data_IF_715143807581
#
_entry.id   IF_715143807581
#
_cell.length_a   1.000
_cell.length_b   1.000
_cell.length_c   1.000
_cell.angle_alpha   90.00
_cell.angle_beta   90.00
_cell.angle_gamma   90.00
#
_symmetry.space_group_name_H-M   'P 1'
#
loop_
_entity.id
_entity.type
_entity.pdbx_description
1 polymer ?
#
# COMPACT_ATOMS: atom_id res chain seq x y z
N UNK A 1 13.34 17.57 0.15
CA UNK A 1 12.93 16.35 1.06
C UNK A 1 12.60 14.99 0.12
N UNK A 2 12.63 14.02 0.63
CA UNK A 2 12.91 12.75 -0.45
C UNK A 2 11.19 12.12 -0.40
N UNK A 3 10.45 11.56 -1.21
CA UNK A 3 9.20 10.91 -1.22
C UNK A 3 9.29 9.99 0.32
N UNK A 4 9.78 9.43 0.75
CA UNK A 4 9.52 8.85 1.82
C UNK A 4 9.32 9.95 3.59
N UNK A 5 10.34 10.79 3.53
CA UNK A 5 9.78 11.58 4.08
C UNK A 5 8.54 12.55 4.02
N UNK A 6 8.10 12.85 2.71
CA UNK A 6 7.01 13.35 2.40
C UNK A 6 6.04 12.93 3.12
N UNK A 7 5.86 11.30 2.65
CA UNK A 7 5.04 10.19 2.96
C UNK A 7 5.02 10.40 4.74
N UNK A 8 6.08 9.96 5.15
CA UNK A 8 6.08 10.26 6.95
C UNK A 8 5.27 11.35 7.45
N UNK A 9 5.82 12.59 6.99
CA UNK A 9 5.00 13.94 7.69
C UNK A 9 3.36 13.72 7.23
N UNK A 10 2.84 12.84 6.42
CA UNK A 10 0.95 13.16 6.41
C UNK A 10 0.56 11.68 7.49
N UNK A 11 1.24 10.81 7.65
CA UNK A 11 0.81 10.26 8.40
C UNK A 11 0.94 10.36 10.06
N UNK A 12 -0.32 10.46 10.82
CA UNK A 12 -0.63 11.26 12.07
C UNK A 12 -0.81 9.90 13.19
N UNK A 13 -1.54 8.93 12.73
CA UNK A 13 -1.74 7.48 13.11
C UNK A 13 -0.33 6.80 13.64
N UNK A 14 -0.34 5.98 14.49
CA UNK A 14 0.76 4.71 15.24
C UNK A 14 0.41 3.70 14.54
N UNK A 15 -0.74 3.46 14.24
CA UNK A 15 -1.44 2.00 13.14
C UNK A 15 -1.85 2.68 11.84
N UNK A 16 -1.13 2.21 10.34
CA UNK A 16 -1.97 2.73 9.39
C UNK A 16 -2.65 1.14 8.34
N UNK A 17 -3.45 1.54 7.57
CA UNK A 17 -3.45 0.12 6.70
C UNK A 17 -2.95 0.45 5.48
N UNK A 18 -2.80 -0.24 4.48
CA UNK A 18 -2.04 -0.50 3.67
C UNK A 18 -2.96 -1.71 3.04
N UNK A 19 -4.11 -0.83 1.84
CA UNK A 19 -5.04 -1.61 0.88
C UNK A 19 -4.36 -1.55 -0.18
N UNK A 20 -4.40 -2.62 -0.95
CA UNK A 20 -4.24 -3.28 -2.15
C UNK A 20 -5.53 -2.70 -2.93
N UNK A 21 -5.69 -3.28 -4.47
CA UNK A 21 -6.89 -3.48 -5.34
C UNK A 21 -7.27 -4.91 -5.01
N UNK A 22 -9.10 -5.20 -5.35
CA UNK A 22 -9.35 -6.37 -4.98
C UNK A 22 -8.80 -7.25 -5.89
N UNK A 23 -8.11 -8.71 -5.14
CA UNK A 23 -8.11 -10.01 -5.92
C UNK A 23 -6.12 -9.07 -5.78
N UNK A 24 -5.63 -9.07 -5.16
CA UNK A 24 -4.06 -8.46 -5.22
C UNK A 24 -3.57 -9.63 -5.64
N UNK A 25 -2.31 -9.17 -6.51
CA UNK A 25 -1.66 -10.26 -7.51
C UNK A 25 -0.15 -10.08 -6.67
N UNK A 26 1.16 -10.13 -7.19
CA UNK A 26 1.97 -10.71 -6.65
C UNK A 26 2.61 -9.32 -6.38
N UNK A 27 2.39 -8.38 -7.58
CA UNK A 27 2.72 -7.01 -7.40
C UNK A 27 2.05 -5.89 -6.05
N UNK A 28 0.93 -6.28 -6.16
CA UNK A 28 0.32 -5.39 -5.20
C UNK A 28 0.64 -6.09 -3.59
N UNK A 29 0.80 -7.06 -3.31
CA UNK A 29 1.51 -8.46 -2.43
C UNK A 29 2.86 -7.58 -1.84
N UNK A 30 3.70 -7.76 -3.14
CA UNK A 30 4.95 -7.32 -2.77
C UNK A 30 5.28 -5.92 -2.32
N UNK A 31 4.71 -5.18 -2.75
CA UNK A 31 4.69 -3.62 -2.79
C UNK A 31 3.79 -3.04 -1.63
N UNK A 32 2.89 -3.76 -0.74
CA UNK A 32 1.87 -3.60 0.49
C UNK A 32 3.05 -3.81 1.49
N UNK A 33 3.95 -5.16 1.14
CA UNK A 33 4.81 -6.08 2.09
C UNK A 33 6.12 -4.73 2.32
N UNK A 34 6.66 -4.24 1.48
CA UNK A 34 7.61 -3.65 1.56
C UNK A 34 7.45 -2.35 2.09
N UNK A 35 5.96 -1.50 1.58
CA UNK A 35 5.76 -0.70 2.61
C UNK A 35 5.77 -0.80 4.11
N UNK A 36 5.09 -1.85 4.22
CA UNK A 36 4.72 -2.51 5.72
C UNK A 36 6.26 -2.24 6.24
N UNK A 37 7.14 -2.86 5.99
CA UNK A 37 8.91 -3.27 6.77
C UNK A 37 9.03 -1.61 6.80
N UNK A 38 9.14 -1.03 5.58
CA UNK A 38 9.25 0.55 5.45
C UNK A 38 8.90 1.16 7.05
N UNK A 39 7.43 1.34 6.49
CA UNK A 39 7.12 2.24 7.78
C UNK A 39 7.27 1.21 9.48
N UNK A 40 7.06 0.40 9.35
CA UNK A 40 7.81 -0.14 10.77
C UNK A 40 9.11 -0.35 11.00
N UNK A 41 10.24 0.10 10.38
CA UNK A 41 11.48 0.88 10.94
C UNK A 41 10.94 1.89 11.45
N UNK A 42 10.30 3.00 10.82
CA UNK A 42 10.28 3.99 11.64
C UNK A 42 9.34 4.17 12.62
N UNK A 43 8.57 2.62 13.48
CA UNK A 43 7.84 2.57 14.20
C UNK A 43 6.52 2.83 14.24
N UNK A 44 5.70 2.92 12.97
CA UNK A 44 4.51 3.05 12.48
C UNK A 44 4.71 1.49 12.10
N UNK A 45 2.93 1.06 12.58
CA UNK A 45 2.39 -0.43 12.58
C UNK A 45 2.06 -0.40 11.32
N UNK A 46 1.86 -1.20 10.48
CA UNK A 46 0.77 -1.33 9.01
C UNK A 46 0.19 -2.65 8.89
N UNK A 47 -0.79 -2.01 8.91
CA UNK A 47 -1.98 -3.72 8.66
C UNK A 47 -2.07 -3.59 7.25
N UNK A 48 -1.57 -4.67 6.72
CA UNK A 48 -2.21 -4.97 4.97
C UNK A 48 -3.51 -5.70 4.97
N UNK A 49 -4.15 -4.74 4.05
CA UNK A 49 -5.79 -5.54 3.69
C UNK A 49 -6.47 -5.46 2.67
N UNK A 50 -6.68 -5.94 2.18
CA UNK A 50 -7.34 -6.73 0.97
C UNK A 50 -8.81 -7.27 0.69
N UNK A 51 -9.13 -7.08 -0.57
CA UNK A 51 -10.39 -8.15 -0.78
C UNK A 51 -10.62 -9.03 -2.12
N UNK A 52 -11.31 -10.07 -1.60
CA UNK A 52 -10.99 -11.14 -2.56
C UNK A 52 -10.38 -12.44 -2.36
N UNK A 53 -10.43 -13.40 -3.38
CA UNK A 53 -10.07 -14.44 -3.19
C UNK A 53 -8.45 -14.79 -3.77
N UNK A 54 -7.49 -15.32 -3.45
CA UNK A 54 -6.23 -15.50 -3.79
C UNK A 54 -5.99 -16.45 -4.23
N UNK A 55 -6.36 -16.93 -5.28
CA UNK A 55 -6.49 -18.22 -6.13
C UNK A 55 -4.98 -18.84 -6.56
N UNK A 56 -4.12 -18.05 -7.35
CA UNK A 56 -3.51 -18.15 -8.49
C UNK A 56 -2.52 -18.71 -7.59
N UNK A 57 -1.58 -19.86 -7.78
CA UNK A 57 -0.42 -20.65 -7.37
C UNK A 57 0.86 -20.04 -6.86
N UNK A 58 0.96 -19.07 -7.95
CA UNK A 58 2.16 -18.09 -7.60
C UNK A 58 1.89 -17.18 -6.75
N UNK A 59 0.97 -16.53 -6.36
CA UNK A 59 0.74 -15.80 -5.73
C UNK A 59 0.14 -16.69 -4.24
N UNK A 60 -0.07 -17.66 -3.88
CA UNK A 60 -0.08 -18.40 -2.80
C UNK A 60 1.37 -18.74 -2.66
N UNK A 61 1.67 -19.28 -3.22
CA UNK A 61 3.32 -19.52 -2.90
C UNK A 61 3.97 -18.44 -2.07
N UNK A 62 4.13 -17.42 -2.96
CA UNK A 62 4.99 -15.72 -2.28
C UNK A 62 4.59 -15.95 -0.94
N UNK A 63 2.90 -16.17 -0.90
CA UNK A 63 2.65 -15.51 0.79
C UNK A 63 3.15 -16.13 1.67
N UNK A 64 3.47 -17.85 1.31
CA UNK A 64 3.81 -19.00 2.19
C UNK A 64 5.35 -18.60 2.38
N UNK A 65 5.90 -18.56 1.20
CA UNK A 65 7.56 -18.59 1.44
C UNK A 65 7.89 -17.37 1.93
N UNK A 66 7.30 -16.00 1.65
CA UNK A 66 7.58 -14.41 2.43
C UNK A 66 7.36 -14.74 4.08
N UNK A 67 6.21 -15.59 4.54
CA UNK A 67 4.93 -15.21 5.52
C UNK A 67 4.61 -13.96 5.43
N UNK A 68 3.74 -14.05 4.64
CA UNK A 68 3.25 -12.44 4.73
C UNK A 68 2.25 -12.49 5.13
N UNK A 69 1.77 -10.85 6.33
CA UNK A 69 0.57 -11.19 7.47
C UNK A 69 0.06 -10.22 6.48
N UNK A 70 -1.15 -10.89 6.09
CA UNK A 70 -2.37 -9.80 5.21
C UNK A 70 -3.46 -10.51 5.85
N UNK A 71 -4.47 -9.63 5.86
CA UNK A 71 -5.87 -9.66 6.90
C UNK A 71 -6.82 -8.88 5.83
N UNK A 72 -8.14 -10.35 5.52
CA UNK A 72 -9.00 -9.91 4.70
C UNK A 72 -9.90 -8.58 5.44
N UNK A 73 -10.02 -7.37 4.19
CA UNK A 73 -10.53 -6.15 4.73
C UNK A 73 -12.30 -6.87 5.30
N UNK A 74 -12.40 -7.52 5.50
CA UNK A 74 -14.00 -7.89 5.84
C UNK A 74 -13.99 -8.24 7.16
N UNK A 75 -12.19 -8.30 8.10
CA UNK A 75 -12.33 -8.85 9.04
C UNK A 75 -12.38 -7.86 10.16
N UNK A 76 -12.00 -6.53 9.31
CA UNK A 76 -11.87 -5.45 9.93
C UNK A 76 -12.25 -4.65 10.45
N UNK A 77 -12.94 -3.51 11.90
CA UNK A 77 -13.91 -2.98 11.92
C UNK A 77 -12.85 -1.39 11.68
N UNK A 78 -12.92 -1.00 10.55
CA UNK A 78 -12.46 0.76 10.13
C UNK A 78 -12.88 1.28 11.02
N UNK A 79 -12.33 2.30 11.86
CA UNK A 79 -12.82 3.86 12.26
C UNK A 79 -12.73 4.89 11.10
N UNK A 80 -13.85 5.79 11.43
CA UNK A 80 -13.49 7.03 10.56
C UNK A 80 -12.19 7.65 10.28
N UNK A 81 -12.23 7.42 11.55
CA UNK A 81 -10.69 8.25 11.79
C UNK A 81 -9.17 7.52 10.91
N UNK A 82 -9.07 6.39 10.81
CA UNK A 82 -8.31 5.50 10.05
C UNK A 82 -7.69 5.70 9.35
N UNK A 83 -6.08 5.83 8.98
CA UNK A 83 -5.83 6.19 7.48
C UNK A 83 -5.21 4.98 6.82
N UNK A 84 -5.39 5.24 5.52
CA UNK A 84 -5.06 4.54 4.45
C UNK A 84 -4.42 4.39 3.67
N UNK A 85 -3.03 3.90 3.29
CA UNK A 85 -2.42 3.86 1.95
C UNK A 85 -2.79 3.34 1.25
N UNK A 86 -2.95 3.59 0.00
CA UNK A 86 -2.99 2.45 -1.26
C UNK A 86 -1.77 2.23 -1.84
N UNK A 87 -1.94 1.24 -2.53
CA UNK A 87 -0.60 0.26 -3.06
C UNK A 87 -1.05 -0.48 -4.63
N UNK A 88 -0.41 0.05 -5.36
CA UNK A 88 -0.74 -0.63 -6.95
C UNK A 88 -2.06 -0.58 -7.40
N UNK A 89 -2.67 0.67 -6.72
CA UNK A 89 -4.33 1.17 -7.19
C UNK A 89 -4.26 2.53 -6.78
N UNK A 90 -5.55 3.28 -6.91
CA UNK A 90 -6.08 4.63 -7.04
C UNK A 90 -7.23 4.48 -7.00
N UNK A 91 -7.90 5.65 -6.19
CA UNK A 91 -9.15 5.74 -6.11
C UNK A 91 -10.07 5.96 -7.20
N UNK A 92 -10.91 5.76 -7.37
CA UNK A 92 -12.04 5.65 -8.77
C UNK A 92 -11.80 4.38 -9.55
N UNK A 93 -10.99 3.35 -9.39
CA UNK A 93 -10.44 2.39 -10.12
C UNK A 93 -11.70 1.67 -9.56
N UNK A 94 -12.19 0.27 -10.95
CA UNK A 94 -13.38 -0.48 -10.57
C UNK A 94 -13.09 -1.57 -9.43
N UNK A 95 -11.48 -1.90 -9.04
CA UNK A 95 -11.09 -2.64 -8.52
C UNK A 95 -10.78 -2.36 -7.19
N UNK A 96 -11.31 -0.92 -6.99
CA UNK A 96 -10.72 -0.66 -5.59
C UNK A 96 -11.97 0.18 -5.11
N UNK A 97 -12.35 -0.53 -3.60
CA UNK A 97 -13.16 0.60 -2.74
C UNK A 97 -12.50 0.43 -1.14
N UNK A 98 -12.43 2.19 -1.03
CA UNK A 98 -12.09 2.35 0.35
C UNK A 98 -12.82 1.80 1.35
N UNK A 99 -11.90 1.71 2.37
CA UNK A 99 -12.98 1.13 3.67
C UNK A 99 -12.93 2.09 4.65
N UNK A 100 -11.82 2.56 5.15
CA UNK A 100 -12.37 3.89 6.05
C UNK A 100 -12.18 5.24 5.60
N UNK A 101 -12.38 6.21 6.73
CA UNK A 101 -12.76 7.45 6.14
C UNK A 101 -11.90 8.15 5.15
N UNK A 102 -10.27 8.26 5.69
CA UNK A 102 -9.04 8.39 5.17
C UNK A 102 -8.31 7.88 4.79
N UNK A 103 -8.44 8.26 2.99
CA UNK A 103 -6.92 7.49 2.51
C UNK A 103 -6.43 8.69 2.28
N UNK A 104 -5.38 8.82 3.00
CA UNK A 104 -3.81 9.72 2.76
C UNK A 104 -2.94 9.54 2.33
N UNK A 105 -2.82 8.64 1.26
CA UNK A 105 -1.72 8.21 0.47
C UNK A 105 -2.14 7.62 -0.30
N UNK A 106 -1.28 7.29 -1.77
CA UNK A 106 -1.28 6.21 -2.83
C UNK A 106 -0.18 6.35 -3.59
N UNK A 107 0.34 4.64 -3.80
CA UNK A 107 1.71 4.83 -4.55
C UNK A 107 1.25 3.73 -5.87
N UNK A 108 1.22 4.23 -7.15
CA UNK A 108 1.00 3.61 -8.01
C UNK A 108 1.66 3.30 -9.31
N UNK A 109 1.52 2.73 -10.07
CA UNK A 109 2.07 3.01 -11.18
C UNK A 109 1.21 2.73 -12.49
N UNK A 110 0.06 2.69 -12.26
CA UNK A 110 -1.35 2.54 -13.70
C UNK A 110 -1.19 4.26 -14.11
N UNK A 111 -2.23 4.88 -15.24
CA UNK A 111 -2.34 5.67 -16.03
C UNK A 111 -3.07 6.88 -14.33
N UNK A 112 -2.61 7.73 -14.41
CA UNK A 112 -3.01 9.24 -13.05
C UNK A 112 -4.08 9.29 -13.20
N UNK A 113 -5.01 8.97 -12.49
CA UNK A 113 -6.11 9.83 -11.94
C UNK A 113 -6.34 10.66 -11.25
N UNK A 114 -7.25 11.34 -10.84
CA UNK A 114 -7.47 12.19 -9.87
C UNK A 114 -6.36 12.51 -8.52
N UNK A 115 -5.20 13.18 -8.56
CA UNK A 115 -4.81 13.04 -7.24
C UNK A 115 -5.09 14.01 -6.27
N UNK A 116 -6.41 14.78 -5.88
CA UNK A 116 -6.18 15.90 -5.37
C UNK A 116 -6.70 15.70 -4.15
N UNK A 117 -7.26 14.25 -3.85
CA UNK A 117 -7.70 13.47 -2.60
C UNK A 117 -7.04 13.18 -1.70
N UNK A 118 -5.61 13.29 -2.08
CA UNK A 118 -4.60 12.64 -0.88
C UNK A 118 -3.63 13.37 -0.55
N UNK A 119 -3.12 13.48 0.60
CA UNK A 119 -2.34 14.14 0.97
C UNK A 119 -0.77 13.99 0.78
N UNK A 120 -0.79 12.63 0.23
CA UNK A 120 0.54 11.99 -0.68
C UNK A 120 0.20 11.54 -1.44
N UNK A 121 0.90 11.71 -2.92
CA UNK A 121 0.78 10.35 -3.90
C UNK A 121 1.98 10.61 -4.63
N UNK A 122 2.38 8.96 -5.24
CA UNK A 122 4.10 8.65 -5.55
C UNK A 122 3.14 7.61 -6.86
N UNK A 123 2.98 8.76 -8.17
CA UNK A 123 2.07 7.42 -9.04
C UNK A 123 3.53 7.98 -10.23
N UNK A 124 3.68 6.54 -11.26
CA UNK A 124 5.18 6.63 -11.80
C UNK A 124 4.17 6.15 -13.12
N UNK A 125 3.55 5.97 -14.06
CA UNK A 125 2.74 5.49 -14.96
C UNK A 125 4.28 4.53 -16.20
N UNK A 126 5.61 5.45 -15.68
CA UNK A 126 6.34 5.31 -16.61
C UNK A 126 6.97 3.67 -16.33
N UNK A 127 7.06 3.51 -14.78
CA UNK A 127 7.69 2.29 -14.37
C UNK A 127 6.81 0.82 -14.34
N UNK A 128 7.25 -0.24 -14.56
CA UNK A 128 6.93 -1.27 -14.92
C UNK A 128 5.93 -2.05 -13.83
N UNK A 129 6.40 -1.71 -12.30
CA UNK A 129 5.81 -2.53 -11.28
C UNK A 129 5.79 -1.78 -9.67
N UNK A 130 4.92 -1.71 -9.66
CA UNK A 130 4.50 -0.77 -8.13
C UNK A 130 6.13 -0.74 -7.05
N UNK A 131 6.05 -1.95 -6.52
CA UNK A 131 6.88 -2.79 -5.78
C UNK A 131 8.51 -1.93 -6.05
N UNK A 132 8.65 -1.38 -7.47
CA UNK A 132 9.78 -0.74 -7.84
C UNK A 132 9.46 0.66 -7.54
N UNK A 133 8.69 1.09 -7.56
CA UNK A 133 8.58 2.52 -6.29
C UNK A 133 8.93 2.01 -4.79
N UNK A 134 8.41 1.56 -4.20
CA UNK A 134 8.42 0.89 -3.08
C UNK A 134 10.54 0.37 -2.92
N UNK A 135 10.88 0.03 -3.71
CA UNK A 135 12.06 -0.77 -3.60
C UNK A 135 13.37 0.90 -3.61
N UNK A 136 12.69 1.75 -4.43
CA UNK A 136 13.38 3.79 -4.44
C UNK A 136 13.66 3.90 -3.22
N UNK A 137 12.22 3.62 -2.06
CA UNK A 137 12.39 4.51 -0.79
C UNK A 137 13.56 3.86 -0.35
N UNK A 138 13.83 2.74 0.17
CA UNK A 138 14.92 1.83 0.59
C UNK A 138 16.30 2.26 -0.14
N UNK A 139 16.73 2.22 -1.07
CA UNK A 139 17.61 2.95 -2.19
C UNK A 139 18.03 3.97 -1.07
N UNK A 140 17.13 5.24 -1.82
CA UNK A 140 17.65 6.61 -1.69
C UNK A 140 17.51 6.91 -0.32
N UNK A 141 17.11 6.13 0.95
CA UNK A 141 17.27 6.49 2.11
C UNK A 141 18.26 5.75 2.96
N UNK A 142 19.10 4.62 2.13
CA UNK A 142 20.42 3.74 2.46
C UNK A 142 19.54 2.78 3.98
N UNK A 143 18.13 2.19 3.76
CA UNK A 143 18.04 1.47 4.53
C UNK A 143 18.09 -0.01 3.47
N UNK A 144 18.54 -0.91 4.39
CA UNK A 144 19.14 -2.48 4.27
C UNK A 144 17.82 -3.33 3.73
#
# INVERSE_FOLDING_TARGET
MTKLEQLLQVISKKVVFIQTHNYPDQDALASAQGLKLLLEHFGIQAVICYKGEIDKYNTIKMIELLKLDITPADSIEFREDDETILVDCQKGNSNVKTYCGKVIGCIDHHQLQDPSSYLFYDIRPNVGACATIIASYFLENNIP
#
